data_IF_439383244780
#
_entry.id   IF_439383244780
#
_cell.length_a   1.000
_cell.length_b   1.000
_cell.length_c   1.000
_cell.angle_alpha   90.00
_cell.angle_beta   90.00
_cell.angle_gamma   90.00
#
_symmetry.space_group_name_H-M   'P 1'
#
loop_
_entity.id
_entity.type
_entity.pdbx_description
1 polymer ?
#
# COMPACT_ATOMS: atom_id res chain seq x y z
N UNK A 1 29.93 29.89 -37.57
CA UNK A 1 30.17 29.50 -36.33
C UNK A 1 30.14 29.90 -34.92
N UNK A 2 29.39 31.08 -34.81
CA UNK A 2 29.35 31.96 -33.79
C UNK A 2 27.55 30.93 -32.81
N UNK A 3 27.09 30.31 -33.56
CA UNK A 3 25.82 29.74 -33.14
C UNK A 3 26.48 28.23 -32.60
N UNK A 4 27.10 27.85 -33.08
CA UNK A 4 27.22 26.39 -32.61
C UNK A 4 28.43 26.12 -30.74
N UNK A 5 28.69 27.46 -30.76
CA UNK A 5 29.35 27.38 -29.36
C UNK A 5 28.07 27.80 -28.36
N UNK A 6 26.39 28.60 -28.49
CA UNK A 6 26.08 28.92 -27.90
C UNK A 6 24.96 27.39 -27.68
N UNK A 7 24.79 26.68 -28.72
CA UNK A 7 24.09 25.62 -28.03
C UNK A 7 24.69 24.47 -27.56
N UNK A 8 26.51 24.12 -27.59
CA UNK A 8 26.58 23.74 -26.56
C UNK A 8 27.32 24.19 -25.04
N UNK A 9 26.79 25.39 -25.14
CA UNK A 9 27.24 26.62 -23.68
C UNK A 9 25.56 26.31 -22.90
N UNK A 10 24.50 26.25 -24.12
CA UNK A 10 22.96 25.83 -23.25
C UNK A 10 23.03 24.80 -23.17
N UNK A 11 23.34 23.15 -23.71
CA UNK A 11 23.25 21.90 -23.10
C UNK A 11 24.06 21.87 -21.67
N UNK A 12 25.22 22.67 -21.71
CA UNK A 12 25.80 22.47 -20.15
C UNK A 12 25.11 23.09 -19.26
N UNK A 13 23.83 24.25 -19.12
CA UNK A 13 23.10 24.50 -18.41
C UNK A 13 22.07 23.60 -18.42
N UNK A 14 21.77 21.94 -19.02
CA UNK A 14 20.47 21.72 -18.80
C UNK A 14 21.09 20.14 -17.67
N UNK A 15 21.85 20.09 -17.76
CA UNK A 15 22.40 18.83 -16.89
C UNK A 15 22.96 18.99 -15.61
N UNK A 16 21.99 19.30 -14.54
CA UNK A 16 21.35 19.41 -13.28
C UNK A 16 20.27 19.71 -12.66
N UNK A 17 19.42 18.53 -13.82
CA UNK A 17 18.07 18.16 -13.36
C UNK A 17 18.59 17.27 -12.06
N UNK A 18 18.28 17.91 -10.99
CA UNK A 18 19.08 17.10 -9.50
C UNK A 18 17.67 15.34 -10.21
N UNK A 19 18.50 13.93 -10.36
CA UNK A 19 17.74 13.21 -10.09
C UNK A 19 17.17 12.74 -9.37
N UNK A 20 15.64 13.07 -9.58
CA UNK A 20 14.20 12.56 -8.44
C UNK A 20 15.10 10.88 -8.24
N UNK A 21 14.90 10.31 -7.20
CA UNK A 21 15.74 9.09 -6.33
C UNK A 21 14.26 8.00 -6.68
N UNK A 22 13.46 8.64 -6.18
CA UNK A 22 12.18 7.65 -5.35
C UNK A 22 10.81 8.47 -5.88
N UNK A 23 9.79 7.97 -6.09
CA UNK A 23 8.75 8.42 -6.63
C UNK A 23 7.75 7.76 -5.79
N UNK A 24 6.60 8.37 -5.59
CA UNK A 24 5.05 7.67 -4.94
C UNK A 24 3.80 8.30 -6.06
N UNK A 25 2.68 7.70 -6.55
CA UNK A 25 2.14 7.93 -7.08
C UNK A 25 0.19 7.10 -6.13
N UNK A 26 -0.51 7.87 -6.42
CA UNK A 26 -1.63 7.95 -5.49
C UNK A 26 -2.83 8.48 -5.85
N UNK A 27 -3.75 7.41 -6.10
CA UNK A 27 -5.03 7.97 -6.88
C UNK A 27 -5.25 8.73 -5.11
N UNK A 28 -6.07 10.00 -5.64
CA UNK A 28 -7.09 10.17 -4.82
C UNK A 28 -8.55 10.62 -4.32
N UNK A 29 -9.10 10.50 -5.98
CA UNK A 29 -10.45 9.70 -6.22
C UNK A 29 -10.56 8.87 -7.56
N UNK A 30 -11.95 8.52 -8.11
CA UNK A 30 -12.07 8.28 -9.28
C UNK A 30 -11.10 8.60 -10.62
N UNK A 31 -10.98 9.91 -10.51
CA UNK A 31 -9.97 10.27 -12.01
C UNK A 31 -8.97 11.21 -11.91
N UNK A 32 -8.56 11.58 -10.41
CA UNK A 32 -7.04 11.93 -10.30
C UNK A 32 -5.99 11.41 -9.40
N UNK A 33 -4.72 11.70 -9.54
CA UNK A 33 -3.63 11.24 -9.05
C UNK A 33 -2.84 12.57 -9.03
N UNK A 34 -2.24 11.92 -7.30
CA UNK A 34 -1.15 12.88 -6.72
C UNK A 34 0.09 11.94 -6.82
N UNK A 35 1.12 12.76 -7.71
CA UNK A 35 2.30 12.56 -7.96
C UNK A 35 3.33 13.35 -6.94
N UNK A 36 4.39 12.45 -6.26
CA UNK A 36 5.33 13.06 -5.24
C UNK A 36 6.59 12.10 -5.85
N UNK A 37 7.60 13.46 -6.07
CA UNK A 37 8.84 12.93 -6.53
C UNK A 37 9.73 13.40 -5.15
N UNK A 38 10.90 12.43 -4.89
CA UNK A 38 11.72 12.71 -3.60
C UNK A 38 13.65 12.57 -4.25
N UNK A 39 13.93 13.68 -4.04
CA UNK A 39 15.52 13.39 -3.88
C UNK A 39 15.78 12.68 -3.03
N UNK A 40 15.59 12.30 -2.13
CA UNK A 40 15.66 11.52 -0.86
C UNK A 40 14.18 11.37 -0.02
N UNK A 41 14.10 10.08 0.96
CA UNK A 41 13.11 10.16 1.29
C UNK A 41 13.62 10.75 2.99
N UNK A 42 14.50 10.67 3.08
CA UNK A 42 15.17 11.68 4.50
C UNK A 42 15.42 13.17 4.59
N UNK A 43 15.19 13.67 2.92
CA UNK A 43 15.28 15.10 2.76
C UNK A 43 14.71 15.89 3.52
N UNK A 44 15.22 16.57 4.74
CA UNK A 44 14.72 17.51 5.48
C UNK A 44 13.73 18.50 5.06
N UNK A 45 13.50 19.17 3.74
CA UNK A 45 12.93 19.84 3.28
C UNK A 45 11.43 19.86 3.08
N UNK A 46 11.08 18.59 2.50
CA UNK A 46 9.64 18.02 2.04
C UNK A 46 8.73 18.59 3.72
N UNK A 47 7.34 19.22 3.37
CA UNK A 47 6.28 19.05 3.99
C UNK A 47 6.30 17.33 4.71
N UNK A 48 6.23 17.50 6.26
CA UNK A 48 6.29 16.35 7.06
C UNK A 48 5.26 15.54 6.90
N UNK A 49 3.79 15.77 6.56
CA UNK A 49 2.79 15.27 6.15
C UNK A 49 2.43 14.31 5.01
N UNK A 50 3.28 15.15 3.57
CA UNK A 50 3.73 14.24 2.60
C UNK A 50 4.87 13.14 2.73
N UNK A 51 5.80 13.18 3.94
CA UNK A 51 6.72 12.83 3.94
C UNK A 51 5.97 11.71 4.28
N UNK A 52 5.30 11.42 5.64
CA UNK A 52 4.27 10.25 6.34
C UNK A 52 3.76 9.62 5.21
N UNK A 53 2.95 10.12 4.41
CA UNK A 53 2.26 9.75 3.65
C UNK A 53 3.41 8.53 2.89
N UNK A 54 4.02 9.11 1.97
CA UNK A 54 5.25 8.34 1.48
C UNK A 54 5.53 7.32 2.14
N UNK A 55 5.96 7.32 3.75
CA UNK A 55 6.16 6.71 4.64
C UNK A 55 5.82 5.44 5.26
N UNK A 56 4.23 5.84 4.92
CA UNK A 56 3.33 4.53 5.48
C UNK A 56 3.14 3.48 3.98
N UNK A 57 3.03 4.55 3.15
CA UNK A 57 2.72 3.59 1.51
C UNK A 57 3.78 2.57 1.76
N UNK A 58 5.22 2.97 1.48
CA UNK A 58 6.27 2.47 1.03
C UNK A 58 6.48 1.46 2.19
N UNK A 59 6.56 0.16 1.31
CA UNK A 59 7.05 -1.49 2.71
C UNK A 59 8.50 -1.32 1.67
N UNK A 60 9.13 -1.43 2.59
CA UNK A 60 10.86 -1.64 1.82
C UNK A 60 11.23 -3.18 1.14
N UNK A 61 10.94 -3.94 2.16
CA UNK A 61 10.95 -5.29 2.31
C UNK A 61 9.70 -6.13 1.78
N UNK A 62 9.99 -7.44 0.63
CA UNK A 62 9.05 -8.41 1.20
C UNK A 62 9.38 -9.72 0.76
N UNK A 63 8.93 -10.69 1.60
CA UNK A 63 9.13 -11.62 1.36
C UNK A 63 7.56 -12.49 0.42
N UNK A 64 8.55 -12.88 -0.46
CA UNK A 64 7.24 -13.26 -1.74
C UNK A 64 6.90 -14.46 -1.42
N UNK A 65 8.22 -15.49 -0.77
CA UNK A 65 7.58 -16.78 -0.54
C UNK A 65 6.51 -17.03 0.82
N UNK A 66 6.43 -15.93 1.57
CA UNK A 66 5.49 -16.11 2.62
C UNK A 66 3.88 -15.59 2.17
N UNK A 67 3.94 -15.69 1.10
CA UNK A 67 2.46 -14.64 0.30
C UNK A 67 1.83 -16.35 0.04
N UNK A 68 0.59 -16.58 0.62
CA UNK A 68 0.02 -17.70 0.06
C UNK A 68 -0.71 -17.85 -1.12
N UNK A 69 -0.40 -19.17 -2.02
CA UNK A 69 -1.10 -19.09 -3.22
C UNK A 69 -2.31 -19.29 -3.49
N UNK A 70 -3.07 -20.23 -2.23
CA UNK A 70 -4.43 -20.40 -1.64
C UNK A 70 -5.14 -19.16 -2.56
N UNK A 71 -4.62 -17.84 -2.22
CA UNK A 71 -5.32 -16.74 -2.71
C UNK A 71 -4.71 -16.17 -3.85
N UNK A 72 -3.73 -16.46 -4.06
CA UNK A 72 -2.74 -15.71 -5.36
C UNK A 72 -1.96 -16.87 -6.57
N UNK A 73 -2.68 -16.19 -7.73
CA UNK A 73 -1.78 -16.90 -8.68
C UNK A 73 -0.80 -15.86 -9.01
N UNK A 74 0.63 -16.30 -8.80
CA UNK A 74 1.78 -15.53 -9.10
C UNK A 74 3.00 -16.05 -10.57
N UNK A 75 3.24 -14.93 -11.02
CA UNK A 75 3.55 -15.03 -12.33
C UNK A 75 5.21 -14.04 -11.96
N UNK A 76 6.05 -15.02 -12.64
CA UNK A 76 7.74 -14.33 -12.47
C UNK A 76 8.21 -14.22 -13.33
N UNK A 77 8.50 -13.01 -13.96
CA UNK A 77 9.86 -12.17 -14.74
C UNK A 77 11.16 -12.19 -14.37
N UNK A 78 11.91 -13.03 -14.87
CA UNK A 78 13.45 -12.62 -14.10
C UNK A 78 14.64 -11.80 -15.02
N UNK A 79 15.44 -11.11 -14.72
CA UNK A 79 16.32 -11.14 -15.62
C UNK A 79 16.26 -9.80 -16.54
N UNK A 80 15.95 -9.01 -15.89
CA UNK A 80 15.97 -7.50 -16.04
C UNK A 80 17.07 -6.35 -15.07
N UNK A 81 18.08 -5.84 -16.09
CA UNK A 81 19.09 -5.07 -14.91
C UNK A 81 18.32 -3.73 -14.89
N UNK A 82 18.56 -2.98 -13.98
CA UNK A 82 18.37 -2.16 -12.93
C UNK A 82 19.06 -1.56 -12.15
N UNK A 83 20.53 0.05 -12.04
CA UNK A 83 21.62 0.20 -11.42
C UNK A 83 22.04 -0.86 -11.04
N UNK A 84 22.67 -1.38 -11.80
CA UNK A 84 23.72 -2.36 -12.10
C UNK A 84 22.85 -4.10 -11.38
N UNK A 85 21.41 -3.98 -10.73
CA UNK A 85 20.90 -4.85 -9.90
C UNK A 85 20.38 -5.73 -11.02
N UNK A 86 20.22 -6.96 -10.31
CA UNK A 86 19.17 -8.14 -11.05
C UNK A 86 17.43 -7.92 -10.45
N UNK A 87 16.98 -7.22 -11.38
CA UNK A 87 15.49 -7.56 -10.51
C UNK A 87 14.39 -8.89 -11.43
N UNK A 88 13.81 -9.14 -10.33
CA UNK A 88 12.57 -9.53 -10.87
C UNK A 88 11.12 -9.22 -10.47
N UNK A 89 10.48 -9.37 -11.18
CA UNK A 89 9.21 -8.95 -11.36
C UNK A 89 7.94 -9.90 -10.84
N UNK A 90 6.88 -9.33 -9.84
CA UNK A 90 6.06 -10.55 -9.98
C UNK A 90 5.03 -10.02 -9.84
N UNK A 91 3.87 -10.67 -10.95
CA UNK A 91 2.40 -10.53 -10.91
C UNK A 91 2.00 -11.25 -10.20
N UNK A 92 1.34 -10.76 -8.97
CA UNK A 92 0.50 -10.88 -7.69
C UNK A 92 -1.24 -10.96 -7.73
N UNK A 93 -1.76 -11.84 -8.94
CA UNK A 93 -3.03 -11.75 -9.34
C UNK A 93 -4.38 -12.51 -8.62
N UNK A 94 -4.78 -11.76 -7.33
CA UNK A 94 -5.93 -13.08 -6.62
C UNK A 94 -6.63 -13.67 -7.62
N UNK A 95 -6.72 -14.89 -6.92
CA UNK A 95 -7.89 -15.88 -7.55
C UNK A 95 -8.92 -15.88 -8.19
N UNK A 96 -9.20 -14.81 -6.93
CA UNK A 96 -10.79 -14.21 -6.48
C UNK A 96 -10.87 -12.91 -6.70
N UNK A 97 -11.63 -12.08 -7.30
CA UNK A 97 -12.05 -10.65 -6.93
C UNK A 97 -12.63 -10.23 -5.75
N UNK A 98 -11.90 -10.73 -4.74
CA UNK A 98 -11.91 -10.09 -3.46
C UNK A 98 -10.85 -9.36 -2.70
N UNK A 99 -9.89 -8.97 -3.70
CA UNK A 99 -8.72 -8.29 -3.32
C UNK A 99 -7.62 -7.45 -4.28
N UNK A 100 -7.27 -6.71 -4.32
CA UNK A 100 -6.31 -5.58 -4.84
C UNK A 100 -5.39 -6.76 -5.40
N UNK A 101 -4.79 -6.69 -7.07
CA UNK A 101 -3.90 -7.30 -7.73
C UNK A 101 -2.81 -6.29 -7.81
N UNK A 102 -1.52 -7.17 -7.45
CA UNK A 102 -0.28 -6.33 -7.76
C UNK A 102 0.95 -6.15 -8.16
N UNK A 103 1.92 -5.45 -9.16
CA UNK A 103 3.32 -6.23 -9.44
C UNK A 103 4.04 -5.19 -8.50
N UNK A 104 5.36 -6.06 -8.46
CA UNK A 104 6.46 -5.65 -7.47
C UNK A 104 7.76 -6.37 -7.99
N UNK A 105 8.50 -5.15 -8.06
CA UNK A 105 9.73 -5.38 -8.93
C UNK A 105 10.52 -5.23 -7.84
N UNK A 106 11.49 -6.57 -7.19
CA UNK A 106 12.56 -6.54 -6.16
C UNK A 106 14.18 -6.64 -6.98
N UNK A 107 15.18 -6.54 -5.68
CA UNK A 107 16.31 -6.85 -5.99
C UNK A 107 16.83 -7.79 -4.79
N UNK A 108 16.34 -8.81 -4.58
CA UNK A 108 16.57 -9.47 -3.42
C UNK A 108 14.82 -9.19 -3.10
N UNK A 109 14.76 -9.44 -1.84
CA UNK A 109 13.68 -8.70 -1.04
C UNK A 109 13.55 -7.11 -0.65
N UNK A 110 14.66 -6.38 -1.61
CA UNK A 110 14.00 -5.22 -1.50
C UNK A 110 13.18 -4.56 -2.65
N UNK A 111 12.44 -4.28 -2.06
CA UNK A 111 11.21 -3.60 -3.32
C UNK A 111 11.26 -2.67 -3.95
N UNK A 112 11.62 -2.66 -5.12
CA UNK A 112 12.22 -1.55 -6.07
C UNK A 112 10.83 -0.75 -6.49
N UNK A 113 10.17 -1.31 -7.13
CA UNK A 113 9.02 -0.78 -7.86
C UNK A 113 7.71 -1.54 -7.23
N UNK A 114 6.38 -1.15 -6.71
CA UNK A 114 5.19 -1.62 -6.26
C UNK A 114 4.29 -1.05 -7.07
N UNK A 115 3.22 -1.78 -7.62
CA UNK A 115 1.84 -1.19 -8.26
C UNK A 115 0.64 -1.88 -7.30
N UNK A 116 -0.37 -0.91 -7.09
CA UNK A 116 -1.35 -2.25 -6.86
C UNK A 116 -2.81 -1.42 -7.24
N UNK A 117 -3.55 -2.61 -8.15
CA UNK A 117 -4.57 -2.21 -8.64
C UNK A 117 -6.29 -2.88 -7.99
N UNK A 118 -7.07 -1.83 -8.28
CA UNK A 118 -8.25 -2.81 -7.63
C UNK A 118 -8.57 -3.47 -8.76
N UNK A 119 -9.99 -4.10 -8.34
CA UNK A 119 -10.88 -5.14 -9.04
C UNK A 119 -10.98 -4.98 -10.92
N UNK A 120 -10.79 -3.66 -10.94
CA UNK A 120 -11.31 -3.28 -12.10
C UNK A 120 -9.65 -2.59 -13.01
N UNK A 121 -8.83 -2.47 -12.77
CA UNK A 121 -7.52 -2.47 -13.05
C UNK A 121 -6.89 -1.11 -12.92
N UNK A 122 -7.92 -0.43 -12.19
CA UNK A 122 -7.52 1.39 -11.83
C UNK A 122 -6.24 0.98 -10.96
N UNK A 123 -5.03 1.78 -11.34
CA UNK A 123 -3.74 2.32 -10.20
C UNK A 123 -4.55 2.24 -9.13
N UNK A 124 -4.14 2.13 -8.14
CA UNK A 124 -4.44 2.72 -6.34
C UNK A 124 -3.14 3.60 -6.06
N UNK A 125 -2.30 2.55 -6.29
CA UNK A 125 -0.96 3.38 -6.00
C UNK A 125 0.11 2.97 -6.84
N UNK A 126 1.33 3.51 -6.79
CA UNK A 126 2.73 2.67 -6.95
C UNK A 126 3.72 3.61 -6.35
N UNK A 127 4.91 2.95 -6.15
CA UNK A 127 6.32 3.50 -5.77
C UNK A 127 7.58 3.10 -6.31
N UNK A 128 8.30 3.51 -6.27
CA UNK A 128 10.03 2.79 -6.35
C UNK A 128 10.76 3.67 -6.52
N UNK A 129 11.82 3.20 -7.00
CA UNK A 129 13.18 4.10 -7.64
C UNK A 129 12.93 3.97 -9.24
N UNK A 130 13.72 5.33 -9.10
CA UNK A 130 13.59 5.99 -10.45
C UNK A 130 15.23 5.79 -11.27
N UNK A 131 16.06 6.04 -10.24
CA UNK A 131 17.64 6.02 -11.26
C UNK A 131 18.31 4.81 -9.99
N UNK A 132 18.79 5.78 -8.69
CA UNK A 132 19.42 4.93 -7.49
C UNK A 132 18.85 3.55 -7.31
N UNK A 133 19.16 2.80 -6.89
CA UNK A 133 18.23 1.98 -5.72
C UNK A 133 19.34 1.52 -4.42
N UNK A 134 18.79 1.93 -3.17
CA UNK A 134 20.00 1.80 -2.24
C UNK A 134 20.50 0.49 -1.96
N UNK A 135 21.55 0.31 -1.59
CA UNK A 135 22.21 -0.91 -0.98
C UNK A 135 21.71 -0.99 0.60
N UNK A 136 20.08 -0.99 1.01
CA UNK A 136 19.87 -1.35 1.66
C UNK A 136 19.18 -3.01 2.29
N UNK A 137 19.55 -3.81 3.19
CA UNK A 137 19.08 -5.01 3.38
C UNK A 137 18.64 -5.11 4.71
N UNK A 138 17.75 -6.11 4.52
CA UNK A 138 16.29 -5.99 5.62
C UNK A 138 16.75 -6.57 7.18
N UNK A 139 16.52 -5.61 8.08
CA UNK A 139 16.35 -6.07 9.17
C UNK A 139 15.41 -7.09 9.80
N UNK A 140 15.95 -8.40 11.38
CA UNK A 140 14.60 -8.82 11.55
C UNK A 140 13.14 -8.58 11.67
N UNK A 141 13.90 -7.12 12.25
CA UNK A 141 12.63 -6.56 12.21
C UNK A 141 11.63 -6.18 10.92
N UNK A 142 12.39 -6.01 9.92
CA UNK A 142 11.42 -5.72 8.52
C UNK A 142 10.76 -6.77 7.66
N UNK A 143 11.79 -8.06 8.25
CA UNK A 143 11.08 -9.37 7.36
C UNK A 143 9.79 -10.09 8.85
N UNK A 144 9.16 -9.26 9.14
CA UNK A 144 7.83 -9.77 10.51
C UNK A 144 7.60 -10.92 9.96
N UNK A 145 7.82 -11.88 11.02
CA UNK A 145 7.21 -13.26 11.59
C UNK A 145 5.69 -12.59 12.10
N UNK A 146 4.62 -13.17 11.00
CA UNK A 146 3.17 -13.28 11.45
C UNK A 146 3.26 -14.45 12.58
N UNK A 147 3.93 -14.01 13.95
CA UNK A 147 3.56 -15.21 14.82
C UNK A 147 1.74 -15.01 15.53
N UNK A 148 1.10 -15.69 15.00
CA UNK A 148 -0.08 -15.67 15.33
C UNK A 148 -0.21 -16.31 16.74
N UNK A 149 -1.18 -15.02 17.38
CA UNK A 149 -1.19 -15.12 18.39
C UNK A 149 -2.88 -16.22 18.46
N UNK A 150 -3.12 -16.20 20.07
CA UNK A 150 -3.93 -17.80 19.84
C UNK A 150 -5.67 -17.18 19.58
N UNK A 151 -5.74 -15.76 19.35
CA UNK A 151 -7.18 -14.81 19.65
C UNK A 151 -6.98 -13.95 18.55
N UNK A 152 -6.16 -14.31 16.99
CA UNK A 152 -6.50 -14.07 15.81
C UNK A 152 -8.12 -13.93 15.05
N UNK A 153 -8.82 -12.29 14.57
CA UNK A 153 -9.99 -13.24 14.00
C UNK A 153 -9.44 -13.15 12.38
N UNK A 154 -9.71 -14.00 12.07
CA UNK A 154 -9.47 -14.59 10.79
C UNK A 154 -10.54 -14.14 9.36
N UNK A 155 -10.00 -14.06 8.42
CA UNK A 155 -11.41 -13.58 7.43
C UNK A 155 -10.65 -14.03 6.29
N UNK A 156 -11.05 -14.95 5.26
CA UNK A 156 -10.63 -15.29 4.13
C UNK A 156 -9.24 -15.68 3.96
N UNK A 157 -8.36 -15.79 4.94
CA UNK A 157 -6.70 -15.94 4.94
C UNK A 157 -6.16 -14.54 5.75
N UNK A 158 -7.08 -13.22 5.54
CA UNK A 158 -6.47 -12.27 6.20
C UNK A 158 -6.83 -12.46 7.22
N UNK A 159 -5.58 -12.20 8.31
CA UNK A 159 -5.60 -12.41 9.84
C UNK A 159 -5.59 -10.96 10.65
N UNK A 160 -6.75 -10.63 11.33
CA UNK A 160 -6.88 -9.85 12.20
C UNK A 160 -6.30 -9.91 13.60
N UNK A 161 -5.57 -8.75 13.75
CA UNK A 161 -5.05 -8.41 15.19
C UNK A 161 -5.41 -6.98 15.66
N UNK A 162 -5.76 -6.95 17.17
CA UNK A 162 -5.93 -6.04 17.71
C UNK A 162 -4.63 -5.18 17.81
N UNK A 163 -5.10 -3.77 17.44
CA UNK A 163 -3.55 -2.88 17.32
C UNK A 163 -3.88 -1.85 18.52
N UNK A 164 -4.64 -1.81 18.92
CA UNK A 164 -5.05 -0.43 19.81
C UNK A 164 -6.66 -0.16 20.35
N UNK A 165 -6.95 0.44 21.39
CA UNK A 165 -7.86 1.03 21.94
C UNK A 165 -7.54 2.85 22.14
N UNK A 166 -8.59 3.48 21.20
CA UNK A 166 -8.41 5.02 21.38
C UNK A 166 -9.18 5.70 23.00
N UNK A 167 -8.83 6.81 23.16
CA UNK A 167 -9.25 6.89 24.14
C UNK A 167 -10.76 7.26 24.27
N UNK A 168 -11.04 7.45 22.81
CA UNK A 168 -12.83 8.01 22.74
C UNK A 168 -13.79 6.34 22.37
N UNK A 169 -12.96 5.24 22.97
CA UNK A 169 -13.17 4.26 23.19
C UNK A 169 -13.44 3.32 21.55
N UNK A 170 -12.98 4.03 20.59
CA UNK A 170 -13.02 3.04 19.66
C UNK A 170 -11.87 2.22 19.15
N UNK A 171 -11.94 0.92 18.77
CA UNK A 171 -11.20 -0.19 18.69
C UNK A 171 -10.83 0.19 17.49
N UNK A 172 -9.55 -0.24 17.65
CA UNK A 172 -8.68 -0.32 15.85
C UNK A 172 -7.99 -1.87 15.64
N UNK A 173 -8.51 -2.61 14.58
CA UNK A 173 -7.73 -3.58 14.29
C UNK A 173 -7.02 -3.49 12.88
N UNK A 174 -6.13 -4.46 12.62
CA UNK A 174 -5.58 -4.54 11.34
C UNK A 174 -5.77 -5.89 10.74
N UNK A 175 -6.32 -6.57 9.63
CA UNK A 175 -5.98 -7.85 8.89
C UNK A 175 -5.17 -7.57 7.80
N UNK A 176 -4.35 -8.40 7.60
CA UNK A 176 -3.35 -8.68 6.71
C UNK A 176 -2.87 -10.42 6.08
N UNK A 177 -3.07 -10.17 5.07
CA UNK A 177 -3.05 -11.74 4.12
C UNK A 177 -1.21 -11.95 3.89
N UNK A 178 -0.26 -10.75 4.05
CA UNK A 178 0.63 -11.04 3.58
C UNK A 178 1.01 -10.00 2.17
N UNK A 179 -0.23 -9.45 1.74
CA UNK A 179 -0.02 -8.27 0.52
C UNK A 179 -1.30 -7.80 0.92
N UNK A 180 -1.92 -7.63 1.10
CA UNK A 180 -3.21 -6.85 0.72
C UNK A 180 -3.08 -6.79 2.29
N UNK A 181 -3.67 -5.24 2.75
CA UNK A 181 -4.05 -5.02 4.24
C UNK A 181 -5.12 -3.75 4.27
N UNK A 182 -6.04 -4.29 5.85
CA UNK A 182 -7.08 -3.51 6.02
C UNK A 182 -7.20 -3.27 7.22
N UNK A 183 -7.50 -2.04 7.60
CA UNK A 183 -7.75 -1.70 9.18
C UNK A 183 -9.93 -1.58 9.17
N UNK A 184 -10.34 -2.10 10.37
CA UNK A 184 -11.78 -2.06 10.92
C UNK A 184 -11.12 -1.11 12.50
N UNK A 185 -12.16 -0.16 12.02
CA UNK A 185 -12.56 0.93 13.18
C UNK A 185 -13.55 0.42 13.68
N UNK A 186 -14.03 0.37 15.23
CA UNK A 186 -15.32 0.38 15.93
C UNK A 186 -15.45 1.20 16.38
N UNK A 187 -16.39 2.40 16.69
CA UNK A 187 -17.39 3.33 17.63
C UNK A 187 -18.48 2.75 18.04
N UNK A 188 -18.88 2.97 19.22
CA UNK A 188 -19.75 3.20 19.86
C UNK A 188 -20.48 4.44 19.77
N UNK A 189 -22.08 4.68 20.71
CA UNK A 189 -22.74 5.76 20.40
C UNK A 189 -22.36 7.03 19.71
N UNK A 190 -22.61 6.98 18.66
CA UNK A 190 -22.65 8.23 17.99
C UNK A 190 -24.09 8.34 16.82
N UNK A 191 -24.47 10.13 17.43
CA UNK A 191 -25.60 10.55 16.27
C UNK A 191 -25.72 10.66 15.10
N UNK A 192 -26.22 10.34 13.93
CA UNK A 192 -26.27 10.45 12.87
C UNK A 192 -24.89 10.35 12.51
N UNK A 193 -24.60 8.98 11.90
CA UNK A 193 -23.38 8.71 10.39
C UNK A 193 -23.89 8.49 9.77
N UNK A 194 -23.65 8.90 8.73
CA UNK A 194 -23.88 8.90 7.34
C UNK A 194 -23.45 7.65 6.65
N UNK A 195 -23.87 6.77 6.14
CA UNK A 195 -22.98 5.42 5.03
C UNK A 195 -21.77 6.55 4.15
N UNK A 196 -20.70 6.04 4.08
CA UNK A 196 -19.78 6.94 2.83
C UNK A 196 -19.01 5.91 2.31
N UNK A 197 -18.52 6.08 1.53
CA UNK A 197 -17.82 5.00 0.13
C UNK A 197 -16.52 5.88 -0.17
N UNK A 198 -15.84 5.80 -0.20
CA UNK A 198 -14.81 6.50 -0.94
C UNK A 198 -13.42 5.98 -1.24
N UNK A 199 -12.42 6.53 -1.83
CA UNK A 199 -11.36 6.42 -2.38
C UNK A 199 -11.16 7.77 -1.37
N UNK A 200 -9.65 7.04 -0.83
CA UNK A 200 -8.93 8.46 0.37
C UNK A 200 -7.71 7.76 -0.05
N UNK A 201 -6.72 8.07 -1.03
CA UNK A 201 -5.06 8.22 -0.41
C UNK A 201 -5.18 6.66 -1.10
N UNK A 202 -5.34 6.17 -2.08
CA UNK A 202 -5.26 4.74 -2.66
C UNK A 202 -5.78 3.59 -2.41
N UNK A 203 -6.84 3.72 -1.18
CA UNK A 203 -7.61 2.76 -0.27
C UNK A 203 -9.00 3.40 -0.33
N UNK A 204 -9.85 2.17 -0.34
CA UNK A 204 -11.39 2.56 -0.15
C UNK A 204 -11.56 2.80 1.07
N UNK A 205 -12.38 2.95 1.16
CA UNK A 205 -13.10 3.49 2.74
C UNK A 205 -14.59 3.32 2.75
N UNK A 206 -15.07 2.54 3.53
CA UNK A 206 -16.52 2.02 3.89
C UNK A 206 -16.49 2.30 5.45
N UNK A 207 -17.63 3.66 5.29
CA UNK A 207 -18.05 3.53 6.79
C UNK A 207 -19.45 3.59 6.82
N UNK A 208 -19.61 2.73 7.46
CA UNK A 208 -21.50 2.43 8.41
C UNK A 208 -21.99 2.51 9.33
N UNK A 209 -23.08 2.54 9.92
CA UNK A 209 -23.74 2.43 11.03
C UNK A 209 -24.52 1.38 10.96
N UNK A 210 -24.24 0.35 11.78
CA UNK A 210 -25.17 -0.92 12.02
C UNK A 210 -25.23 -0.49 13.49
N UNK A 211 -27.01 -0.81 13.78
CA UNK A 211 -27.46 -0.54 15.14
C UNK A 211 -26.90 1.07 16.04
N UNK A 212 -25.97 1.00 16.70
CA UNK A 212 -25.80 1.93 17.74
C UNK A 212 -24.40 2.00 17.37
N UNK A 213 -23.24 1.12 16.42
CA UNK A 213 -22.01 1.08 16.25
C UNK A 213 -21.54 1.81 14.67
N UNK A 214 -21.04 2.35 14.89
CA UNK A 214 -19.94 2.89 13.44
C UNK A 214 -18.93 1.74 13.09
N UNK A 215 -19.16 1.08 12.33
CA UNK A 215 -17.61 0.20 11.71
C UNK A 215 -17.12 1.49 10.27
N UNK A 216 -16.08 1.45 10.54
CA UNK A 216 -15.05 1.95 9.58
C UNK A 216 -14.09 1.42 8.90
N UNK A 217 -14.18 0.63 7.70
CA UNK A 217 -13.14 -0.42 6.88
C UNK A 217 -12.44 0.69 5.96
N UNK A 218 -10.80 0.41 6.08
CA UNK A 218 -9.86 1.22 5.16
C UNK A 218 -9.16 0.20 4.51
N UNK A 219 -8.86 0.16 3.47
CA UNK A 219 -7.46 -0.36 2.88
C UNK A 219 -8.08 -1.23 1.61
N UNK A 220 -6.99 -1.89 1.03
CA UNK A 220 -6.65 -2.77 -0.21
C UNK A 220 -7.48 -3.95 -0.40
N UNK A 221 -8.83 -3.38 -0.45
CA UNK A 221 -10.06 -4.50 -0.75
C UNK A 221 -10.84 -3.49 -1.60
N UNK A 222 -11.66 -4.92 -2.25
CA UNK A 222 -13.11 -3.97 -2.86
C UNK A 222 -14.33 -3.89 -1.97
N UNK A 223 -14.86 -2.69 -2.41
CA UNK A 223 -16.31 -2.08 -1.29
C UNK A 223 -17.54 -3.73 -1.23
N UNK A 224 -17.32 -4.22 -2.16
CA UNK A 224 -18.14 -5.45 -1.93
C UNK A 224 -17.61 -6.57 -0.86
N UNK A 225 -16.18 -6.44 -1.38
CA UNK A 225 -15.62 -7.22 0.03
C UNK A 225 -16.21 -6.72 1.50
N UNK A 226 -16.03 -5.20 1.33
CA UNK A 226 -16.06 -4.35 3.46
C UNK A 226 -17.10 -4.72 3.49
N UNK A 227 -18.24 -5.01 2.49
CA UNK A 227 -19.57 -4.53 3.27
C UNK A 227 -20.20 -6.76 3.60
N UNK A 228 -19.07 -7.87 3.12
CA UNK A 228 -19.05 -8.80 3.68
C UNK A 228 -18.25 -9.00 4.53
N UNK A 229 -17.46 -8.56 4.83
CA UNK A 229 -16.77 -8.23 6.14
C UNK A 229 -17.45 -7.84 7.27
N UNK A 230 -17.80 -7.06 6.88
CA UNK A 230 -18.79 -5.98 7.87
C UNK A 230 -19.79 -7.11 8.53
N UNK A 231 -20.55 -7.48 7.52
CA UNK A 231 -21.47 -9.05 7.95
C UNK A 231 -20.76 -9.80 8.28
N UNK A 232 -20.19 -10.15 8.79
CA UNK A 232 -19.40 -11.19 9.27
C UNK A 232 -18.78 -10.73 10.65
N UNK A 233 -18.66 -9.76 10.76
CA UNK A 233 -17.87 -8.78 12.07
C UNK A 233 -18.90 -9.04 13.03
N UNK A 234 -20.29 -8.11 12.78
CA UNK A 234 -21.28 -8.27 12.95
C UNK A 234 -21.95 -9.64 13.59
N UNK A 235 -21.94 -10.26 12.59
CA UNK A 235 -22.41 -11.73 13.21
C UNK A 235 -21.74 -12.34 14.11
N UNK A 236 -19.90 -11.96 13.88
CA UNK A 236 -19.30 -12.78 15.17
C UNK A 236 -19.38 -11.98 16.75
N UNK A 237 -19.66 -10.82 16.52
CA UNK A 237 -19.83 -9.87 18.05
C UNK A 237 -20.85 -10.63 18.64
N UNK A 238 -22.44 -10.42 17.99
CA UNK A 238 -23.59 -11.32 18.41
C UNK A 238 -23.35 -12.55 18.91
N UNK A 239 -22.20 -13.66 18.64
CA UNK A 239 -21.77 -14.86 19.17
C UNK A 239 -21.30 -15.01 20.45
N UNK A 240 -20.58 -14.30 21.19
CA UNK A 240 -20.31 -13.71 22.55
C UNK A 240 -20.92 -13.45 23.27
#
# INVERSE_FOLDING_TARGET
MKNLLTIFFLLSLFAFAHAETFFVKIALNENSYITLNFNSLDDINIDTRVKFIARMIREPFIDISAISKDYYNIKVKEGFKQDNKIITQYELIPIKKDRFSQIINTSGNLIVRREVYDTNHKLMYSYGYTEKIPDIQPTKKDLKETNLEKDTLVYKGFQGKLIKKLEDGTIHYIFNDGLNKFSLFIRKNLNDVQTTKSLIYGNYLLSKKIDNIQYTVIGTIPFEEMEKFLSYIVATDKKQ
#
